data_IF_649909401478
#
_entry.id   IF_649909401478
#
_cell.length_a   1.000
_cell.length_b   1.000
_cell.length_c   1.000
_cell.angle_alpha   90.00
_cell.angle_beta   90.00
_cell.angle_gamma   90.00
#
_symmetry.space_group_name_H-M   'P 1'
#
loop_
_entity.id
_entity.type
_entity.pdbx_description
1 polymer ?
#
# COMPACT_ATOMS: atom_id res chain seq x y z
N UNK A 1 -1.29 9.04 -2.46
CA UNK A 1 -1.12 9.67 -2.04
C UNK A 1 -0.22 10.60 -1.29
N UNK A 2 0.06 9.95 -0.21
CA UNK A 2 1.20 10.06 0.69
C UNK A 2 0.36 11.81 1.35
N UNK A 3 -0.81 11.55 1.92
CA UNK A 3 -1.42 12.82 2.52
C UNK A 3 -1.45 13.51 3.61
N UNK A 4 -0.90 12.36 4.58
CA UNK A 4 0.05 12.74 6.12
C UNK A 4 1.55 13.66 5.55
N UNK A 5 2.05 14.02 4.27
CA UNK A 5 2.55 15.47 3.77
C UNK A 5 2.20 16.11 3.75
N UNK A 6 0.46 16.35 3.61
CA UNK A 6 -0.29 17.31 3.49
C UNK A 6 -0.82 17.77 4.72
N UNK A 7 -0.80 17.31 6.11
CA UNK A 7 -1.75 17.17 6.86
C UNK A 7 -1.60 18.12 8.31
N UNK A 8 -1.29 18.94 8.54
CA UNK A 8 -1.36 20.08 9.41
C UNK A 8 -1.87 20.98 10.27
N UNK A 9 -1.39 21.13 11.21
CA UNK A 9 -2.49 21.74 12.42
C UNK A 9 -3.82 21.12 12.47
N UNK A 10 -4.29 19.54 11.60
CA UNK A 10 -5.53 19.34 11.83
C UNK A 10 -6.38 19.23 10.48
N UNK A 11 -5.58 19.61 9.65
CA UNK A 11 -6.20 19.79 8.74
C UNK A 11 -5.33 19.51 7.58
N UNK A 12 -5.61 18.82 6.11
CA UNK A 12 -5.39 18.44 5.06
C UNK A 12 -4.85 19.91 4.24
N UNK A 13 -3.74 20.11 3.95
CA UNK A 13 -3.12 21.39 3.00
C UNK A 13 -3.23 21.40 1.38
N UNK A 14 -4.52 22.12 0.58
CA UNK A 14 -3.93 21.89 -0.70
C UNK A 14 -4.44 23.38 -1.16
N UNK A 15 -3.69 23.55 -2.32
CA UNK A 15 -3.49 24.96 -3.16
C UNK A 15 -4.42 25.89 -3.20
N UNK A 16 -5.65 25.46 -2.85
CA UNK A 16 -7.31 25.97 -3.02
C UNK A 16 -8.03 26.22 -1.83
N UNK A 17 -7.69 25.50 -0.49
CA UNK A 17 -7.36 25.64 0.63
C UNK A 17 -7.28 24.51 1.29
N UNK A 18 -7.88 24.31 2.80
CA UNK A 18 -7.67 23.16 3.84
C UNK A 18 -9.23 22.33 3.68
N UNK A 19 -8.78 21.34 4.05
CA UNK A 19 -9.43 19.78 4.59
C UNK A 19 -9.59 19.20 5.24
N UNK A 20 -10.66 19.07 6.51
CA UNK A 20 -10.66 18.28 8.12
C UNK A 20 -10.78 16.99 7.26
N UNK A 21 -10.76 15.87 8.33
CA UNK A 21 -10.66 14.30 8.47
C UNK A 21 -11.47 14.10 7.33
N UNK A 22 -12.86 14.47 7.86
CA UNK A 22 -14.00 14.47 6.75
C UNK A 22 -14.18 14.53 5.59
N UNK A 23 -13.83 15.29 5.72
CA UNK A 23 -14.07 16.21 4.08
C UNK A 23 -12.33 15.85 3.48
N UNK A 24 -11.34 15.39 3.84
CA UNK A 24 -10.53 14.57 3.11
C UNK A 24 -11.30 13.10 2.81
N UNK A 25 -11.98 12.34 3.73
CA UNK A 25 -12.56 11.18 3.57
C UNK A 25 -13.68 11.07 2.42
N UNK A 26 -14.53 12.46 2.59
CA UNK A 26 -15.15 12.58 0.81
C UNK A 26 -14.62 12.82 -0.15
N UNK A 27 -13.77 13.33 -0.12
CA UNK A 27 -12.67 13.86 -1.35
C UNK A 27 -12.87 12.40 -1.91
N UNK A 28 -11.46 12.20 -1.26
CA UNK A 28 -11.03 10.41 -1.88
C UNK A 28 -12.06 9.86 -2.29
N UNK A 29 -13.43 9.31 -1.69
CA UNK A 29 -14.01 8.35 -1.74
C UNK A 29 -15.21 8.88 -3.41
N UNK A 30 -15.09 10.28 -3.10
CA UNK A 30 -15.75 10.66 -4.82
C UNK A 30 -14.98 10.81 -5.78
N UNK A 31 -13.64 10.59 -5.64
CA UNK A 31 -12.46 10.08 -6.91
C UNK A 31 -12.73 8.70 -7.31
N UNK A 32 -12.67 7.91 -6.24
CA UNK A 32 -12.60 6.71 -6.40
C UNK A 32 -14.26 6.23 -7.13
N UNK A 33 -15.05 7.06 -7.32
CA UNK A 33 -16.56 6.77 -7.65
C UNK A 33 -16.74 7.41 -9.02
N UNK A 34 -15.89 8.51 -9.13
CA UNK A 34 -15.95 9.35 -10.55
C UNK A 34 -14.73 8.83 -10.84
N UNK A 35 -13.85 8.23 -11.00
CA UNK A 35 -12.87 7.59 -11.77
C UNK A 35 -12.51 6.03 -11.38
N UNK A 36 -13.05 5.37 -10.95
CA UNK A 36 -13.56 3.58 -10.88
C UNK A 36 -11.91 3.50 -10.61
N UNK A 37 -11.30 3.90 -9.50
CA UNK A 37 -10.04 4.02 -8.59
C UNK A 37 -9.87 2.25 -8.07
N UNK A 38 -9.18 1.57 -8.97
CA UNK A 38 -8.56 0.27 -8.44
C UNK A 38 -8.17 0.61 -6.91
N UNK A 39 -7.14 1.65 -7.25
CA UNK A 39 -6.62 1.35 -5.71
C UNK A 39 -6.08 2.57 -5.33
N UNK A 40 -6.00 3.06 -4.33
CA UNK A 40 -5.79 4.28 -3.36
C UNK A 40 -4.59 4.03 -2.12
N UNK A 41 -3.56 4.73 -2.28
CA UNK A 41 -2.17 4.56 -1.42
C UNK A 41 -2.52 5.67 -0.52
N UNK A 42 -2.01 5.48 0.91
CA UNK A 42 -2.01 6.92 1.77
C UNK A 42 -3.15 7.91 1.89
N UNK A 43 -4.03 7.51 1.60
CA UNK A 43 -5.17 8.62 1.69
C UNK A 43 -5.30 9.80 2.57
N UNK A 44 -5.11 9.10 3.64
CA UNK A 44 -5.07 9.95 4.90
C UNK A 44 -3.41 10.16 5.87
N UNK A 45 -3.79 10.84 7.22
CA UNK A 45 -2.94 10.66 8.15
C UNK A 45 -2.43 9.39 8.64
N UNK A 46 -1.04 9.09 8.61
CA UNK A 46 -0.67 7.74 8.74
C UNK A 46 -0.90 7.36 10.29
N UNK A 47 -1.20 8.36 10.94
CA UNK A 47 -1.80 7.16 12.09
C UNK A 47 -3.29 7.83 12.83
N UNK A 48 -4.22 8.14 11.93
CA UNK A 48 -5.47 8.00 11.82
C UNK A 48 -6.28 7.03 11.72
N UNK A 49 -5.72 5.37 11.85
CA UNK A 49 -6.77 3.95 11.69
C UNK A 49 -8.22 4.84 11.80
N UNK A 50 -8.55 5.51 12.54
CA UNK A 50 -10.07 5.22 12.59
C UNK A 50 -10.85 6.05 11.34
N UNK A 51 -10.05 7.53 10.75
CA UNK A 51 -10.03 7.61 9.19
C UNK A 51 -9.90 6.86 8.08
N UNK A 52 -9.10 5.72 8.16
CA UNK A 52 -8.57 5.08 7.38
C UNK A 52 -10.04 3.60 7.36
N UNK A 53 -10.25 3.61 8.62
CA UNK A 53 -12.10 2.49 8.88
C UNK A 53 -12.68 3.24 8.20
N UNK A 54 -13.14 3.95 8.40
CA UNK A 54 -14.10 5.48 7.87
C UNK A 54 -14.25 5.37 6.24
N UNK A 55 -13.04 5.22 5.90
CA UNK A 55 -13.16 5.43 4.32
C UNK A 55 -12.85 3.86 3.36
N UNK A 56 -12.44 3.01 4.29
CA UNK A 56 -12.79 1.54 3.94
C UNK A 56 -14.05 1.16 3.99
N UNK A 57 -14.83 1.50 4.97
CA UNK A 57 -16.37 1.05 5.11
C UNK A 57 -17.19 2.01 3.98
N UNK A 58 -16.75 2.95 3.33
CA UNK A 58 -17.80 3.90 2.38
C UNK A 58 -17.26 2.79 0.93
N UNK A 59 -15.77 2.55 0.53
CA UNK A 59 -15.58 2.45 -0.24
C UNK A 59 -14.46 1.39 -0.88
N UNK A 60 -14.18 0.37 0.41
CA UNK A 60 -13.39 -0.97 0.25
C UNK A 60 -14.17 -2.14 -0.24
N UNK A 61 -14.82 -1.85 -0.54
CA UNK A 61 -15.66 -3.22 -1.25
C UNK A 61 -15.79 -2.71 -2.95
N UNK A 62 -15.16 -1.82 -3.45
CA UNK A 62 -14.90 -1.24 -4.84
C UNK A 62 -13.67 -0.83 -4.94
N UNK A 63 -12.50 -0.59 -4.22
CA UNK A 63 -10.72 -0.21 -4.34
C UNK A 63 -10.33 -0.70 -3.37
N UNK A 64 -8.87 -1.18 -3.28
CA UNK A 64 -8.12 -1.11 -2.67
C UNK A 64 -7.74 0.18 -1.71
N UNK A 65 -7.87 -0.07 -0.47
CA UNK A 65 -7.57 1.66 0.39
C UNK A 65 -6.03 0.90 1.22
N UNK A 66 -5.19 1.07 0.55
CA UNK A 66 -3.71 0.63 1.06
C UNK A 66 -2.69 1.40 1.27
N UNK A 67 -2.20 0.57 2.84
CA UNK A 67 -1.51 1.56 3.93
C UNK A 67 -0.11 1.26 3.61
N UNK A 68 0.64 2.28 3.07
CA UNK A 68 2.23 2.59 2.88
C UNK A 68 2.91 2.79 4.21
N UNK A 69 2.77 4.15 4.66
CA UNK A 69 3.14 4.73 6.03
C UNK A 69 2.54 4.24 6.75
N UNK A 70 0.56 4.09 6.56
CA UNK A 70 0.52 3.47 7.86
C UNK A 70 0.30 2.32 8.17
N UNK A 71 0.96 1.64 7.80
CA UNK A 71 1.65 0.21 8.11
C UNK A 71 3.15 -0.17 8.63
N UNK A 72 3.79 0.46 7.60
CA UNK A 72 5.42 0.73 6.97
C UNK A 72 6.29 -0.82 7.57
N UNK A 73 5.34 -1.62 6.64
CA UNK A 73 5.78 -3.66 7.15
C UNK A 73 5.66 -3.86 7.89
N UNK A 74 5.38 -3.41 9.22
CA UNK A 74 5.34 -3.39 10.57
C UNK A 74 4.32 -4.33 11.32
N UNK A 75 4.27 -5.48 11.77
CA UNK A 75 3.43 -6.17 12.76
C UNK A 75 2.81 -6.01 13.35
N UNK A 76 2.94 -5.21 13.87
CA UNK A 76 2.32 -4.34 15.05
C UNK A 76 1.28 -3.21 14.63
N UNK A 77 2.06 -2.48 13.74
CA UNK A 77 1.08 -1.24 13.13
C UNK A 77 0.09 -2.11 12.73
N UNK A 78 0.48 -3.04 11.65
CA UNK A 78 -0.72 -3.80 11.01
C UNK A 78 -1.86 -4.78 11.88
N UNK A 79 -1.31 -5.11 12.98
CA UNK A 79 -2.58 -5.65 13.63
C UNK A 79 -3.70 -4.43 14.72
N UNK A 80 -2.68 -3.46 14.65
CA UNK A 80 -3.88 -2.09 15.23
C UNK A 80 -4.58 -1.64 13.82
N UNK A 81 -4.02 -1.71 12.59
CA UNK A 81 -5.28 -1.46 11.83
C UNK A 81 -6.14 -2.47 11.30
N UNK A 82 -5.87 -3.84 11.45
CA UNK A 82 -7.07 -4.73 11.37
C UNK A 82 -8.02 -4.85 12.37
N UNK A 83 -7.26 -4.66 13.79
CA UNK A 83 -8.47 -4.34 15.03
C UNK A 83 -9.21 -3.22 14.72
N UNK A 84 -8.56 -2.03 13.97
CA UNK A 84 -9.41 -1.06 14.08
C UNK A 84 -10.67 -1.10 12.46
N UNK A 85 -9.96 -1.90 11.59
CA UNK A 85 -10.78 -2.03 10.11
C UNK A 85 -9.97 -1.26 9.32
N UNK A 86 -9.16 -0.99 9.20
CA UNK A 86 -8.41 0.34 8.51
C UNK A 86 -7.66 -0.01 7.46
N UNK A 87 -8.08 0.62 6.25
CA UNK A 87 -7.12 -0.55 4.99
C UNK A 87 -7.84 -1.68 4.97
N UNK A 88 -7.35 -2.19 3.51
CA UNK A 88 -7.96 -3.47 2.92
C UNK A 88 -6.66 -4.07 2.26
N UNK A 89 -5.20 -3.07 2.67
CA UNK A 89 -4.41 -4.09 1.50
C UNK A 89 -2.94 -3.29 2.37
N UNK A 90 -2.15 -3.64 2.34
CA UNK A 90 -1.02 -3.48 2.36
C UNK A 90 0.17 -3.31 1.25
N UNK A 91 0.97 -2.59 1.65
CA UNK A 91 2.23 -1.83 0.98
C UNK A 91 3.35 -2.82 1.63
N UNK A 92 3.84 -3.65 1.25
CA UNK A 92 5.11 -4.64 1.65
C UNK A 92 6.60 -4.05 1.39
N UNK A 93 7.47 -3.61 1.82
CA UNK A 93 9.04 -2.89 1.52
C UNK A 93 9.45 -3.74 2.19
N UNK A 94 10.90 -4.99 2.01
CA UNK A 94 11.46 -5.63 2.80
C UNK A 94 12.57 -4.80 3.55
N UNK A 95 13.01 -3.50 2.75
CA UNK A 95 13.98 -2.87 3.40
C UNK A 95 13.48 -1.86 4.13
N UNK A 96 12.24 -1.37 4.24
CA UNK A 96 11.27 -0.51 5.41
C UNK A 96 11.59 -1.19 6.42
N UNK A 97 11.39 -2.57 6.80
CA UNK A 97 11.45 -3.30 8.06
C UNK A 97 13.15 -3.76 8.65
N UNK A 98 13.65 -4.47 7.41
CA UNK A 98 14.76 -4.43 7.57
C UNK A 98 15.27 -6.18 7.63
N UNK A 99 14.24 -7.24 7.40
CA UNK A 99 14.46 -8.46 7.39
C UNK A 99 13.60 -9.03 7.04
N UNK A 100 14.00 -10.17 6.16
CA UNK A 100 13.04 -10.69 5.58
C UNK A 100 11.99 -11.31 6.02
N UNK A 101 12.26 -12.09 7.28
CA UNK A 101 11.78 -12.64 8.47
C UNK A 101 10.65 -12.08 8.69
N UNK A 102 10.46 -10.73 9.51
CA UNK A 102 9.89 -10.01 9.88
C UNK A 102 8.79 -9.43 9.06
N UNK A 103 9.17 -9.54 7.14
CA UNK A 103 8.62 -9.10 6.02
C UNK A 103 7.51 -10.40 5.78
N UNK A 104 8.15 -11.25 6.00
CA UNK A 104 6.99 -12.79 5.76
C UNK A 104 5.65 -12.76 6.70
N UNK A 105 6.40 -12.06 7.96
CA UNK A 105 5.32 -12.28 9.56
C UNK A 105 4.14 -11.31 9.05
N UNK A 106 4.81 -10.08 8.16
CA UNK A 106 3.39 -8.91 8.00
C UNK A 106 3.01 -9.53 6.90
N UNK A 107 3.34 -10.09 5.99
CA UNK A 107 2.25 -10.43 4.71
C UNK A 107 1.73 -11.62 5.09
N UNK A 108 2.00 -12.93 5.74
CA UNK A 108 1.47 -14.00 6.46
C UNK A 108 0.25 -13.04 7.66
N UNK A 109 0.29 -12.30 8.04
CA UNK A 109 -0.57 -12.10 8.99
C UNK A 109 -1.58 -11.06 8.21
N UNK A 110 -1.16 -10.52 7.14
CA UNK A 110 -2.05 -9.38 6.02
C UNK A 110 -2.92 -10.70 5.59
N UNK A 111 -2.42 -11.89 4.64
CA UNK A 111 -3.03 -12.52 4.35
C UNK A 111 -4.09 -13.51 5.22
N UNK A 112 -3.91 -14.06 6.53
CA UNK A 112 -4.43 -14.33 7.72
C UNK A 112 -5.71 -13.67 7.66
N UNK A 113 -6.02 -12.19 7.53
CA UNK A 113 -6.71 -11.21 8.11
C UNK A 113 -7.40 -10.91 6.66
N UNK A 114 -7.06 -11.12 5.28
CA UNK A 114 -7.97 -10.91 4.46
C UNK A 114 -7.56 -9.48 3.44
N UNK A 115 -6.36 -9.13 4.21
CA UNK A 115 -5.82 -7.86 3.33
C UNK A 115 -5.17 -8.36 1.72
N UNK A 116 -5.09 -7.98 0.85
CA UNK A 116 -3.81 -7.56 -0.16
C UNK A 116 -2.94 -7.30 -0.26
N UNK A 117 -1.67 -7.82 -0.38
CA UNK A 117 -0.38 -7.86 -0.48
C UNK A 117 0.12 -7.27 -1.72
N UNK A 118 0.72 -6.06 -1.51
CA UNK A 118 1.65 -5.42 -2.68
C UNK A 118 2.89 -5.18 -2.69
N UNK A 119 3.94 -6.24 -2.94
CA UNK A 119 5.45 -6.17 -2.61
C UNK A 119 5.96 -4.78 -3.55
N UNK A 120 6.95 -3.70 -2.85
CA UNK A 120 6.44 -2.76 -3.18
C UNK A 120 8.64 -2.51 -3.61
N UNK A 121 9.17 -1.75 -4.95
CA UNK A 121 10.29 -1.52 -4.64
C UNK A 121 10.20 0.21 -3.94
N UNK A 122 11.32 0.98 -3.94
CA UNK A 122 11.48 2.50 -3.20
C UNK A 122 11.78 3.00 -4.89
N UNK A 123 11.54 4.42 -4.24
CA UNK A 123 12.30 5.57 -5.02
C UNK A 123 13.75 5.60 -5.87
N UNK A 124 14.37 4.74 -4.50
CA UNK A 124 16.22 5.16 -4.76
C UNK A 124 16.07 3.71 -5.29
N UNK A 125 15.93 3.00 -6.12
CA UNK A 125 15.71 1.53 -6.87
C UNK A 125 17.16 0.88 -7.48
N UNK A 126 17.80 -0.16 -7.62
CA UNK A 126 18.46 -0.67 -8.29
C UNK A 126 18.24 -1.77 -9.13
N UNK A 127 18.66 -2.27 -10.05
CA UNK A 127 18.33 -3.85 -10.86
C UNK A 127 18.48 -5.17 -9.91
N UNK A 128 18.78 -5.24 -8.71
CA UNK A 128 18.28 -5.94 -7.98
C UNK A 128 16.71 -6.93 -8.05
N UNK A 129 16.33 -7.75 -8.33
CA UNK A 129 15.18 -8.60 -8.64
C UNK A 129 14.56 -9.43 -7.49
N UNK A 130 15.34 -9.26 -6.04
CA UNK A 130 14.48 -9.82 -5.42
C UNK A 130 13.21 -9.60 -4.44
N UNK A 131 12.67 -9.08 -4.80
CA UNK A 131 11.20 -8.60 -4.71
C UNK A 131 10.30 -9.14 -5.68
N UNK A 132 10.64 -9.23 -7.06
CA UNK A 132 10.39 -10.37 -7.66
C UNK A 132 9.83 -11.75 -7.64
N UNK A 133 11.25 -12.07 -6.89
CA UNK A 133 11.35 -14.09 -6.75
C UNK A 133 10.12 -13.75 -4.84
N UNK A 134 10.41 -12.58 -4.24
CA UNK A 134 9.51 -12.38 -3.19
C UNK A 134 7.92 -12.27 -3.43
N UNK A 135 7.68 -11.83 -4.35
CA UNK A 135 5.85 -11.34 -4.85
C UNK A 135 5.74 -12.83 -5.34
N UNK A 136 6.44 -13.58 -5.76
CA UNK A 136 5.90 -14.59 -6.78
C UNK A 136 6.29 -15.97 -5.12
N UNK A 137 7.15 -15.88 -4.41
CA UNK A 137 7.11 -16.88 -3.53
C UNK A 137 6.40 -16.50 -2.20
N UNK A 138 5.64 -15.51 -2.24
CA UNK A 138 4.10 -15.19 -1.00
C UNK A 138 3.19 -15.49 -1.85
N UNK A 139 3.31 -15.73 -2.92
CA UNK A 139 1.53 -15.87 -3.88
C UNK A 139 1.19 -14.39 -3.55
N UNK A 140 1.67 -12.98 -3.29
CA UNK A 140 1.64 -11.81 -3.36
C UNK A 140 -0.04 -11.48 -4.84
N UNK A 141 -0.54 -10.80 -3.83
CA UNK A 141 -1.45 -10.18 -5.24
C UNK A 141 -0.98 -8.76 -6.00
N UNK A 142 -0.53 -8.34 -6.02
CA UNK A 142 0.17 -7.47 -6.69
C UNK A 142 1.74 -6.97 -6.57
N UNK A 143 2.20 -6.19 -7.25
CA UNK A 143 3.73 -6.08 -7.44
C UNK A 143 3.78 -4.50 -7.92
N UNK A 144 4.06 -3.20 -7.39
CA UNK A 144 4.54 -2.09 -7.78
C UNK A 144 6.21 -1.89 -8.01
N UNK A 145 6.34 -1.70 -8.90
CA UNK A 145 7.73 -1.77 -9.33
C UNK A 145 7.88 -0.62 -10.43
N UNK A 146 6.72 0.20 -10.61
CA UNK A 146 7.52 1.44 -12.19
C UNK A 146 7.74 0.58 -13.15
N UNK A 147 7.64 0.99 -14.56
CA UNK A 147 7.69 0.73 -15.76
C UNK A 147 9.26 1.00 -16.87
N UNK A 148 9.84 2.66 -16.42
CA UNK A 148 10.62 3.17 -17.36
C UNK A 148 11.47 3.21 -16.36
N UNK A 149 12.87 2.79 -16.93
CA UNK A 149 14.21 2.78 -17.01
C UNK A 149 14.45 1.43 -16.29
N UNK A 150 15.86 0.98 -16.26
CA UNK A 150 16.58 -0.13 -16.45
C UNK A 150 16.15 -0.98 -15.01
N UNK A 151 16.24 -0.20 -14.12
CA UNK A 151 16.41 -0.59 -12.23
C UNK A 151 14.69 -0.91 -12.12
N UNK A 152 13.34 -0.46 -13.20
CA UNK A 152 12.45 -0.50 -12.77
C UNK A 152 11.55 -1.93 -13.82
N UNK A 153 12.24 -2.22 -15.14
CA UNK A 153 12.23 -3.31 -16.16
C UNK A 153 12.92 -4.60 -15.76
N UNK A 154 14.04 -4.52 -15.11
CA UNK A 154 14.39 -5.78 -14.57
C UNK A 154 13.62 -6.50 -13.81
N UNK A 155 12.88 -5.97 -12.65
CA UNK A 155 11.60 -6.83 -12.16
C UNK A 155 10.60 -7.29 -12.81
N UNK A 156 10.27 -6.64 -13.82
CA UNK A 156 9.00 -7.08 -14.87
C UNK A 156 9.87 -8.44 -15.87
N UNK A 157 11.01 -7.86 -15.98
CA UNK A 157 11.82 -9.23 -16.69
C UNK A 157 11.91 -10.60 -16.12
N UNK A 158 12.39 -10.25 -14.68
CA UNK A 158 12.40 -11.19 -14.19
C UNK A 158 11.09 -12.22 -13.57
N UNK A 159 9.79 -11.57 -13.70
CA UNK A 159 8.78 -12.21 -13.56
C UNK A 159 8.13 -12.80 -14.29
N UNK A 160 8.75 -12.67 -16.14
CA UNK A 160 8.66 -13.10 -16.77
C UNK A 160 9.35 -13.81 -16.90
N UNK A 161 10.97 -14.23 -16.73
CA UNK A 161 11.83 -15.27 -16.75
C UNK A 161 11.22 -16.47 -15.17
N UNK A 162 11.21 -15.88 -14.58
CA UNK A 162 10.54 -17.07 -13.33
C UNK A 162 9.35 -17.42 -14.33
N UNK A 163 7.84 -16.98 -14.96
CA UNK A 163 6.62 -17.67 -15.35
C UNK A 163 7.27 -18.69 -16.48
N UNK A 164 8.28 -18.26 -17.60
CA UNK A 164 8.56 -19.11 -18.38
C UNK A 164 9.30 -20.67 -17.85
N UNK A 165 9.99 -20.35 -16.39
CA UNK A 165 10.93 -21.62 -15.85
C UNK A 165 9.48 -22.35 -15.51
N UNK A 166 8.43 -21.88 -14.99
CA UNK A 166 7.50 -22.73 -13.97
C UNK A 166 6.70 -23.23 -15.17
N UNK A 167 6.70 -23.55 -16.50
CA UNK A 167 6.15 -24.31 -17.16
C UNK A 167 6.80 -25.62 -17.59
#
# INVERSE_FOLDING_TARGET
MAAAEMYEDGAYQYSDGEKSTDEQIEYVAGLVEEHDLAYVEDPLDENDYEAFADLTEQVGDQTLICGDDLFVTNVSRLEDGIEAGAANSILIKPNQIGSLSDTVDAIELAVQNGYETIISHRSGETEDTTIAHLAVATDADYIKTGTVAGERTAKLNELIRIADDAV
#
